data_IF_913577796631
#
_entry.id   IF_913577796631
#
_cell.length_a   1.000
_cell.length_b   1.000
_cell.length_c   1.000
_cell.angle_alpha   90.00
_cell.angle_beta   90.00
_cell.angle_gamma   90.00
#
_symmetry.space_group_name_H-M   'P 1'
#
loop_
_entity.id
_entity.type
_entity.pdbx_description
1 polymer ?
#
# COMPACT_ATOMS: atom_id res chain seq x y z
N UNK A 1 1.48 1.09 2.32
CA UNK A 1 0.77 0.59 3.76
C UNK A 1 0.43 1.51 4.98
N UNK A 2 0.08 2.00 5.34
CA UNK A 2 -0.36 2.98 6.50
C UNK A 2 0.20 2.25 7.92
N UNK A 3 -0.14 1.46 7.96
CA UNK A 3 0.16 0.36 9.30
C UNK A 3 1.41 -0.06 9.66
N UNK A 4 2.71 -0.58 8.48
CA UNK A 4 4.03 -0.64 8.57
C UNK A 4 4.79 0.28 7.89
N UNK A 5 4.09 0.85 7.11
CA UNK A 5 5.49 1.73 6.22
C UNK A 5 5.98 0.70 4.92
N UNK A 6 5.10 0.32 4.69
CA UNK A 6 5.71 -0.99 3.82
C UNK A 6 5.21 0.14 1.85
N UNK A 7 5.68 0.16 1.19
CA UNK A 7 5.51 1.04 -0.02
C UNK A 7 5.23 0.03 -1.29
N UNK A 8 4.45 0.16 -1.82
CA UNK A 8 4.42 -1.13 -3.18
C UNK A 8 4.69 0.25 -4.32
N UNK A 9 5.29 -0.41 -4.92
CA UNK A 9 5.40 0.44 -6.33
C UNK A 9 4.95 -0.15 -7.67
N UNK A 10 3.99 0.07 -8.11
CA UNK A 10 3.01 -0.43 -9.18
C UNK A 10 1.82 -0.20 -9.16
N UNK A 11 0.99 -0.34 -10.89
CA UNK A 11 -0.27 -0.19 -11.17
C UNK A 11 -1.35 -0.59 -10.33
N UNK A 12 -0.95 -1.42 -8.84
CA UNK A 12 -1.82 -1.58 -8.37
C UNK A 12 -1.38 -2.67 -6.68
N UNK A 13 -2.23 -2.37 -5.79
CA UNK A 13 -1.58 -2.66 -4.56
C UNK A 13 -2.17 -4.21 -4.20
N UNK A 14 -1.00 -4.90 -4.07
CA UNK A 14 -1.44 -5.84 -3.30
C UNK A 14 -2.57 -6.35 -2.52
N UNK A 15 -3.42 -7.54 -2.21
CA UNK A 15 -4.67 -7.91 -1.52
C UNK A 15 -4.49 -7.63 -0.34
N UNK A 16 -3.36 -8.39 0.15
CA UNK A 16 -2.58 -8.13 1.56
C UNK A 16 -1.29 -7.33 1.41
N UNK A 17 -0.86 -6.70 2.59
CA UNK A 17 0.55 -6.28 2.80
C UNK A 17 0.96 -7.53 3.03
N UNK A 18 2.78 -8.09 2.35
CA UNK A 18 3.25 -8.96 2.42
C UNK A 18 4.74 -8.47 4.20
N UNK A 19 4.63 -7.65 4.31
CA UNK A 19 4.87 -7.12 5.81
C UNK A 19 4.12 -7.64 6.68
N UNK A 20 2.91 -6.80 7.32
CA UNK A 20 1.94 -7.01 8.33
C UNK A 20 1.18 -8.39 8.33
N UNK A 21 1.00 -8.17 7.09
CA UNK A 21 -0.77 -9.68 6.69
C UNK A 21 -1.82 -8.41 6.78
N UNK A 22 -1.99 -7.25 6.47
CA UNK A 22 -2.75 -6.20 6.93
C UNK A 22 -4.01 -5.86 5.28
N UNK A 23 -5.21 -6.17 5.58
CA UNK A 23 -5.48 -6.12 3.90
C UNK A 23 -5.16 -4.73 3.26
N UNK A 24 -5.49 -4.84 1.74
CA UNK A 24 -5.23 -3.93 1.23
C UNK A 24 -6.10 -2.57 1.05
N UNK A 25 -7.23 -2.23 1.96
CA UNK A 25 -7.60 -1.40 2.40
C UNK A 25 -6.83 -0.04 3.33
N UNK A 26 -5.56 -0.74 4.05
CA UNK A 26 -4.52 0.25 4.49
C UNK A 26 -3.63 0.69 3.60
N UNK A 27 -3.52 0.23 1.84
CA UNK A 27 -2.57 1.21 0.91
C UNK A 27 -3.52 2.42 0.61
N UNK A 28 -3.16 2.93 0.73
CA UNK A 28 -3.86 4.58 0.10
C UNK A 28 -2.69 4.73 -1.50
N UNK A 29 -3.25 5.44 -2.21
CA UNK A 29 -3.04 5.56 -3.35
C UNK A 29 -1.69 7.08 -3.22
N UNK A 30 -0.64 6.94 -3.24
CA UNK A 30 0.06 7.98 -3.28
C UNK A 30 0.11 8.88 -4.54
N UNK A 31 -0.90 9.71 -4.90
CA UNK A 31 -1.30 10.74 -5.99
C UNK A 31 -0.25 11.84 -6.06
N UNK A 32 0.89 11.70 -7.12
CA UNK A 32 1.75 12.75 -7.13
C UNK A 32 1.34 13.77 -7.88
N UNK A 33 0.01 14.69 -7.52
CA UNK A 33 -0.14 15.79 -8.12
C UNK A 33 0.74 17.24 -8.51
N UNK A 34 0.97 17.61 -9.23
CA UNK A 34 1.63 18.58 -9.37
C UNK A 34 1.55 19.48 -9.23
#
# INVERSE_FOLDING_TARGET
CRNCGHIVVGTKAPDVCPVCSHPQAYFEITATNY
#
